data_IF_297284484121
#
_entry.id   IF_297284484121
#
_cell.length_a   1.000
_cell.length_b   1.000
_cell.length_c   1.000
_cell.angle_alpha   90.00
_cell.angle_beta   90.00
_cell.angle_gamma   90.00
#
_symmetry.space_group_name_H-M   'P 1'
#
loop_
_entity.id
_entity.type
_entity.pdbx_description
1 polymer ?
#
# COMPACT_ATOMS: atom_id res chain seq x y z
N UNK A 1 19.05 -6.40 -25.47
CA UNK A 1 17.20 -6.47 -25.23
C UNK A 1 16.95 -6.26 -24.39
N UNK A 2 16.75 -4.85 -23.61
CA UNK A 2 15.83 -4.71 -22.70
C UNK A 2 14.89 -4.75 -22.81
N UNK A 3 14.20 -5.87 -22.19
CA UNK A 3 12.49 -5.14 -21.75
C UNK A 3 12.12 -4.19 -21.33
N UNK A 4 11.87 -2.94 -22.03
CA UNK A 4 10.93 -2.58 -21.17
C UNK A 4 9.79 -2.40 -21.08
N UNK A 5 9.97 -3.08 -19.97
CA UNK A 5 8.75 -3.34 -18.74
C UNK A 5 7.88 -1.97 -18.75
N UNK A 6 7.22 -1.56 -19.87
CA UNK A 6 6.27 -0.59 -19.85
C UNK A 6 5.79 -0.70 -18.25
N UNK A 7 6.48 -0.26 -17.24
CA UNK A 7 5.93 0.26 -16.11
C UNK A 7 4.41 1.37 -16.65
N UNK A 8 3.61 0.66 -16.75
CA UNK A 8 2.43 1.99 -16.79
C UNK A 8 2.29 2.52 -15.59
N UNK A 9 2.35 3.70 -15.54
CA UNK A 9 2.63 4.53 -13.82
C UNK A 9 1.52 4.04 -13.50
N UNK A 10 1.34 3.42 -12.36
CA UNK A 10 0.76 2.95 -11.42
C UNK A 10 -0.63 3.88 -10.69
N UNK A 11 -1.32 4.07 -11.45
CA UNK A 11 -2.12 5.29 -11.12
C UNK A 11 -2.98 5.15 -9.74
N UNK A 12 -2.95 6.09 -8.85
CA UNK A 12 -3.68 5.41 -7.17
C UNK A 12 -4.58 6.45 -6.76
N UNK A 13 -6.38 6.29 -6.93
CA UNK A 13 -6.94 7.24 -6.34
C UNK A 13 -7.69 7.31 -5.11
N UNK A 14 -7.43 8.17 -4.12
CA UNK A 14 -7.80 7.67 -3.01
C UNK A 14 -9.35 8.32 -2.64
N UNK A 15 -10.76 7.95 -2.13
CA UNK A 15 -11.74 8.55 -2.41
C UNK A 15 -12.62 8.23 -0.88
N UNK A 16 -12.94 9.06 -0.01
CA UNK A 16 -13.71 9.31 1.35
C UNK A 16 -14.94 9.25 0.76
N UNK A 17 -16.13 8.41 1.22
CA UNK A 17 -17.38 7.71 1.21
C UNK A 17 -18.21 7.59 2.72
N UNK A 18 -18.72 8.37 3.29
CA UNK A 18 -19.51 7.83 4.47
C UNK A 18 -18.56 7.65 5.79
N UNK A 19 -17.34 7.58 5.62
CA UNK A 19 -15.98 7.29 6.79
C UNK A 19 -15.65 6.23 6.63
N UNK A 20 -16.26 5.50 5.01
CA UNK A 20 -15.02 4.23 4.48
C UNK A 20 -14.02 5.19 3.17
N UNK A 21 -12.93 4.50 3.36
CA UNK A 21 -11.97 4.81 2.55
C UNK A 21 -11.43 4.06 1.13
N UNK A 22 -11.88 4.41 -0.14
CA UNK A 22 -12.07 3.46 -1.17
C UNK A 22 -10.04 3.95 -2.01
N UNK A 23 -9.48 2.76 -2.01
CA UNK A 23 -8.45 3.09 -2.83
C UNK A 23 -8.39 2.40 -4.05
N UNK A 24 -8.53 2.79 -5.22
CA UNK A 24 -8.08 2.12 -6.85
C UNK A 24 -6.60 2.00 -7.11
N UNK A 25 -6.30 1.32 -7.48
CA UNK A 25 -5.22 0.98 -8.12
C UNK A 25 -5.39 0.51 -9.45
N UNK A 26 -4.84 1.25 -10.12
CA UNK A 26 -4.67 1.00 -11.62
C UNK A 26 -3.35 0.51 -12.30
N UNK A 27 -2.84 -0.84 -12.26
CA UNK A 27 -1.53 -1.31 -13.10
C UNK A 27 -1.99 -2.21 -14.31
N UNK A 28 -1.00 -1.82 -15.56
CA UNK A 28 -1.26 -2.64 -16.26
C UNK A 28 -2.24 -2.81 -16.88
N UNK A 29 -3.47 -1.67 -16.78
CA UNK A 29 -5.04 -1.61 -17.12
C UNK A 29 -5.90 -2.66 -16.48
N UNK A 30 -5.42 -3.11 -15.55
CA UNK A 30 -6.10 -4.01 -14.13
C UNK A 30 -6.57 -2.73 -12.89
N UNK A 31 -7.75 -2.59 -13.03
CA UNK A 31 -8.11 -1.60 -11.96
C UNK A 31 -8.33 -3.20 -10.33
N UNK A 32 -7.58 -2.25 -9.52
CA UNK A 32 -7.64 -3.01 -8.10
C UNK A 32 -8.46 -2.13 -7.16
N UNK A 33 -9.68 -2.39 -6.75
CA UNK A 33 -10.01 -1.47 -5.55
C UNK A 33 -9.95 -2.33 -4.26
N UNK A 34 -9.74 -1.18 -3.16
CA UNK A 34 -9.53 -1.47 -1.88
C UNK A 34 -10.59 -0.42 -0.85
N UNK A 35 -11.06 -1.58 0.22
CA UNK A 35 -11.74 -0.55 1.05
C UNK A 35 -10.68 -0.04 2.38
N UNK A 36 -11.19 0.50 3.37
CA UNK A 36 -10.18 0.38 4.31
C UNK A 36 -11.52 1.50 5.50
N UNK A 37 -11.22 1.44 7.12
CA UNK A 37 -11.75 2.29 7.54
C UNK A 37 -11.68 3.43 8.40
N UNK A 38 -9.83 3.10 7.59
CA UNK A 38 -8.76 4.12 8.39
C UNK A 38 -7.97 4.83 7.36
N UNK A 39 -8.08 5.77 7.13
CA UNK A 39 -7.43 7.23 6.16
C UNK A 39 -6.01 6.55 6.49
N UNK A 40 -5.25 6.36 7.00
CA UNK A 40 -3.88 6.23 7.65
C UNK A 40 -3.67 4.87 6.95
N UNK A 41 -4.54 4.11 6.72
CA UNK A 41 -4.29 2.28 6.17
C UNK A 41 -4.71 2.83 4.87
N UNK A 42 -5.33 3.30 4.31
CA UNK A 42 -5.99 4.42 3.06
C UNK A 42 -4.58 4.81 2.25
N UNK A 43 -4.10 5.14 3.24
CA UNK A 43 -2.90 6.19 2.70
C UNK A 43 -1.52 5.39 2.72
N UNK A 44 -1.10 5.02 3.64
CA UNK A 44 -0.45 3.82 3.46
C UNK A 44 0.07 2.39 2.24
N UNK A 45 -1.60 2.11 2.15
CA UNK A 45 -1.76 1.71 0.87
C UNK A 45 -1.35 2.08 -0.17
N UNK A 46 -1.74 3.54 -0.47
CA UNK A 46 -1.45 4.27 -1.83
C UNK A 46 -0.46 4.40 -1.71
N UNK A 47 0.41 4.80 -1.23
CA UNK A 47 1.89 5.40 -0.96
C UNK A 47 2.51 4.28 -1.53
N UNK A 48 2.25 3.30 -1.39
CA UNK A 48 2.64 1.71 -2.37
C UNK A 48 3.86 1.37 -1.12
N UNK A 49 3.57 2.20 0.20
CA UNK A 49 4.86 1.55 1.36
C UNK A 49 4.20 0.56 2.08
N UNK A 50 4.63 -1.08 1.40
CA UNK A 50 5.08 -1.78 2.10
C UNK A 50 5.02 -1.75 3.30
N UNK A 51 3.88 -1.97 4.43
CA UNK A 51 4.37 -1.96 5.49
C UNK A 51 5.19 -2.98 5.66
N UNK A 52 6.64 -2.79 5.62
CA UNK A 52 7.79 -3.52 6.48
C UNK A 52 7.61 -3.46 7.60
N UNK A 53 6.69 -4.41 7.81
CA UNK A 53 6.42 -5.25 9.44
C UNK A 53 7.55 -5.85 9.32
N UNK A 54 8.56 -5.61 9.17
CA UNK A 54 10.31 -6.36 9.72
C UNK A 54 9.83 -5.79 10.89
N UNK A 55 9.53 -6.67 12.17
CA UNK A 55 9.33 -7.60 13.26
C UNK A 55 10.45 -7.05 13.99
N UNK A 56 10.75 -6.15 14.56
CA UNK A 56 11.92 -6.46 15.39
C UNK A 56 11.41 -7.64 16.52
N UNK A 57 11.94 -8.79 16.34
CA UNK A 57 11.99 -9.93 16.94
C UNK A 57 13.06 -9.78 17.56
N UNK A 58 13.51 -9.45 18.15
CA UNK A 58 14.92 -9.20 19.11
C UNK A 58 14.75 -8.71 20.40
N UNK A 59 13.41 -8.11 21.03
CA UNK A 59 13.81 -7.85 22.36
C UNK A 59 14.05 -8.80 23.21
N UNK A 60 15.67 -9.28 23.84
CA UNK A 60 15.36 -10.17 24.80
C UNK A 60 16.95 -9.77 25.52
N UNK A 61 16.67 -9.24 26.73
CA UNK A 61 17.06 -8.66 27.66
C UNK A 61 17.61 -9.45 28.22
N UNK A 62 19.31 -9.84 28.21
CA UNK A 62 20.29 -10.36 29.64
C UNK A 62 21.04 -9.40 29.73
N UNK A 63 20.94 -8.78 30.91
CA UNK A 63 21.89 -8.26 31.87
C UNK A 63 21.93 -8.96 33.36
N UNK A 64 23.22 -9.99 33.68
CA UNK A 64 23.08 -10.71 34.36
C UNK A 64 24.64 -11.10 34.39
#
# INVERSE_FOLDING_TARGET
MAANENIAPASVEITENMGEWFVRVVQNGAAHISTFEVESYARAFAEGKRPSLRHPAGANENRE
#
